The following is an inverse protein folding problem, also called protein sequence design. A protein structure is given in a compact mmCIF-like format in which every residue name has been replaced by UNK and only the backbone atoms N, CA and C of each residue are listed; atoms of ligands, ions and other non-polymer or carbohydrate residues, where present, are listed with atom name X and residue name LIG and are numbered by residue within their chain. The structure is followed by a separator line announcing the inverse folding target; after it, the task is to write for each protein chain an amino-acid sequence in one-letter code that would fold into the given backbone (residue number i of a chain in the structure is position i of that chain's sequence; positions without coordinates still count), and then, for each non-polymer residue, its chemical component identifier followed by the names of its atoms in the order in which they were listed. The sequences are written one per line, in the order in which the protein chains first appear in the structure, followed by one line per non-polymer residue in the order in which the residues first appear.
data_IF_042503875938
#
_entry.id   IF_042503875938
#
_cell.length_a   1.000
_cell.length_b   1.000
_cell.length_c   1.000
_cell.angle_alpha   90.00
_cell.angle_beta   90.00
_cell.angle_gamma   90.00
#
_symmetry.space_group_name_H-M   'P 1'
#
loop_
_entity.id
_entity.type
_entity.pdbx_description
1 polymer ?
#
# COMPACT_ATOMS: atom_id res chain seq x y z
N UNK A 1 26.37 16.91 3.74
CA UNK A 1 25.44 17.68 3.03
C UNK A 1 25.27 18.71 4.62
N UNK A 2 25.03 20.05 4.43
CA UNK A 2 24.16 21.15 5.57
C UNK A 2 22.83 21.18 4.69
N UNK A 3 21.97 20.28 4.68
CA UNK A 3 20.31 20.52 4.58
C UNK A 3 19.88 21.56 5.32
N UNK A 4 19.78 22.64 4.65
CA UNK A 4 19.11 24.01 5.72
C UNK A 4 17.40 23.37 5.26
N UNK A 5 16.81 23.27 5.88
CA UNK A 5 15.26 22.84 6.13
C UNK A 5 14.15 23.95 6.48
N UNK A 6 13.55 24.77 5.81
CA UNK A 6 12.63 25.73 6.32
C UNK A 6 11.59 25.25 5.00
N UNK A 7 10.13 25.68 5.74
CA UNK A 7 9.07 25.31 5.22
C UNK A 7 8.41 26.47 5.23
N UNK A 8 7.52 27.04 3.57
CA UNK A 8 7.14 28.35 3.29
C UNK A 8 6.21 27.77 2.43
N UNK A 9 4.91 28.04 2.22
CA UNK A 9 4.05 27.77 1.20
C UNK A 9 4.00 29.40 0.31
N UNK A 10 4.94 28.93 -0.95
CA UNK A 10 4.74 29.80 -1.86
C UNK A 10 3.12 30.34 -2.40
N UNK A 11 2.89 31.47 -2.48
CA UNK A 11 1.24 31.99 -2.75
C UNK A 11 1.13 32.30 -4.01
N UNK A 12 1.80 32.91 -4.55
CA UNK A 12 1.85 33.18 -6.09
C UNK A 12 3.34 33.06 -7.08
N UNK A 13 3.74 33.44 -8.11
CA UNK A 13 4.67 33.69 -8.93
C UNK A 13 5.54 34.52 -8.69
N UNK A 14 4.73 35.74 -8.66
CA UNK A 14 6.41 36.72 -7.92
C UNK A 14 6.95 36.11 -6.66
N UNK A 15 6.43 36.03 -5.81
CA UNK A 15 6.95 35.32 -4.55
C UNK A 15 8.09 34.60 -5.11
N UNK A 16 7.57 33.39 -6.20
CA UNK A 16 8.30 32.03 -6.32
C UNK A 16 9.67 33.14 -7.19
N UNK A 17 9.73 33.76 -7.75
CA UNK A 17 10.68 34.44 -8.81
C UNK A 17 11.71 35.26 -7.49
N UNK A 18 11.18 35.86 -6.41
CA UNK A 18 12.20 35.99 -5.65
C UNK A 18 13.12 35.41 -4.95
N UNK A 19 12.25 34.02 -4.79
CA UNK A 19 13.03 32.68 -4.38
C UNK A 19 14.30 32.19 -5.23
N UNK A 20 13.34 32.09 -6.87
CA UNK A 20 14.79 31.90 -7.62
C UNK A 20 15.63 32.82 -7.56
N UNK A 21 15.58 34.09 -7.70
CA UNK A 21 16.71 35.06 -8.07
C UNK A 21 17.67 35.02 -6.83
N UNK A 22 17.12 34.72 -5.13
CA UNK A 22 18.18 34.57 -4.60
C UNK A 22 19.04 32.90 -4.84
N UNK A 23 18.38 31.89 -5.27
CA UNK A 23 19.14 30.67 -5.12
C UNK A 23 19.88 30.40 -6.31
N UNK A 24 19.65 31.36 -7.62
CA UNK A 24 20.59 32.07 -8.72
C UNK A 24 21.58 33.35 -8.59
N UNK A 25 21.27 33.55 -7.70
CA UNK A 25 22.18 34.88 -7.38
C UNK A 25 23.02 34.24 -6.06
N UNK A 26 23.01 33.23 -5.49
CA UNK A 26 23.64 32.28 -4.10
C UNK A 26 24.91 32.87 -4.50
N UNK A 27 25.04 32.70 -5.58
CA UNK A 27 27.08 31.86 -5.57
C UNK A 27 27.24 30.56 -5.98
N UNK A 28 26.06 29.35 -5.53
CA UNK A 28 26.23 28.24 -5.72
C UNK A 28 25.89 27.85 -6.86
N UNK A 29 26.77 26.48 -7.39
CA UNK A 29 26.31 25.75 -8.42
C UNK A 29 24.96 25.01 -8.22
N UNK A 30 24.13 25.17 -9.46
CA UNK A 30 22.58 24.75 -9.42
C UNK A 30 22.39 24.34 -10.53
N UNK A 31 22.35 23.04 -10.70
CA UNK A 31 22.12 21.70 -11.82
C UNK A 31 20.50 21.39 -11.70
N UNK A 32 19.71 21.39 -10.47
CA UNK A 32 18.32 20.42 -10.65
C UNK A 32 17.61 21.51 -9.63
N UNK A 33 16.49 22.17 -9.63
CA UNK A 33 15.24 22.76 -9.02
C UNK A 33 14.22 21.67 -9.28
N UNK A 34 13.77 21.57 -7.53
CA UNK A 34 12.56 20.82 -7.52
C UNK A 34 11.66 21.51 -6.96
N UNK A 35 9.88 21.50 -7.57
CA UNK A 35 8.83 22.33 -7.64
C UNK A 35 7.70 21.80 -7.37
N UNK A 36 6.76 21.84 -6.44
CA UNK A 36 5.62 21.75 -6.19
C UNK A 36 4.71 22.87 -6.40
N UNK A 37 4.06 23.71 -7.49
CA UNK A 37 3.63 24.65 -7.36
C UNK A 37 1.97 24.26 -7.63
N UNK A 38 1.03 25.31 -7.22
CA UNK A 38 -0.13 24.65 -7.09
C UNK A 38 -1.43 25.33 -8.27
N UNK A 39 -1.62 24.85 -9.31
CA UNK A 39 -2.37 25.00 -9.57
C UNK A 39 -3.65 26.28 -9.77
N UNK A 40 -4.28 25.98 -8.51
CA UNK A 40 -5.31 26.86 -7.96
C UNK A 40 -5.34 28.22 -7.44
N UNK A 41 -3.89 27.86 -6.43
CA UNK A 41 -3.46 28.59 -5.42
C UNK A 41 -2.69 29.86 -6.94
N UNK A 42 -2.29 29.49 -7.55
CA UNK A 42 -1.65 30.45 -8.78
C UNK A 42 -2.85 30.97 -9.81
N UNK A 43 -3.46 30.44 -9.98
CA UNK A 43 -4.77 31.15 -10.71
C UNK A 43 -5.24 32.17 -9.96
N UNK A 44 -5.44 31.90 -8.61
CA UNK A 44 -6.45 32.72 -7.84
C UNK A 44 -5.30 34.01 -7.58
N UNK A 45 -4.14 33.64 -7.66
CA UNK A 45 -3.38 34.90 -7.24
C UNK A 45 -3.28 35.50 -8.67
N UNK A 46 -3.42 34.74 -9.72
CA UNK A 46 -3.80 35.94 -11.01
C UNK A 46 -5.04 36.35 -11.28
N UNK A 47 -5.65 36.28 -10.41
CA UNK A 47 -7.59 36.77 -10.03
C UNK A 47 -8.61 36.17 -10.71
N UNK A 48 -7.69 35.02 -10.91
CA UNK A 48 -8.98 34.18 -12.07
C UNK A 48 -8.91 34.51 -13.78
N UNK A 49 -7.97 35.22 -14.23
CA UNK A 49 -8.15 35.74 -15.23
C UNK A 49 -7.04 34.92 -16.25
N UNK A 50 -7.48 34.73 -17.25
CA UNK A 50 -6.37 33.93 -18.17
C UNK A 50 -5.41 34.80 -18.87
N UNK A 51 -5.64 36.13 -19.01
CA UNK A 51 -4.52 36.97 -19.39
C UNK A 51 -3.60 37.55 -18.01
N UNK A 52 -4.33 37.25 -17.03
CA UNK A 52 -2.98 37.98 -15.42
C UNK A 52 -2.64 36.31 -15.60
N UNK A 53 -2.94 35.50 -15.50
CA UNK A 53 -2.46 33.94 -15.86
C UNK A 53 -1.00 33.63 -15.99
N UNK A 54 -1.14 33.54 -17.43
CA UNK A 54 -0.42 33.84 -18.64
C UNK A 54 0.74 34.62 -18.97
N UNK A 55 0.37 35.73 -18.58
CA UNK A 55 1.17 36.79 -18.23
C UNK A 55 1.83 36.75 -16.90
N UNK A 56 1.67 36.04 -15.81
CA UNK A 56 2.40 35.72 -14.25
C UNK A 56 3.07 34.63 -14.54
N UNK A 57 2.53 33.52 -15.04
CA UNK A 57 3.78 32.57 -15.88
C UNK A 57 4.92 32.60 -16.12
N UNK A 58 4.56 33.55 -17.66
CA UNK A 58 5.56 34.09 -18.78
C UNK A 58 6.62 35.08 -17.67
N UNK A 59 6.50 35.76 -16.95
CA UNK A 59 7.22 36.89 -16.26
C UNK A 59 7.79 36.20 -15.08
N UNK A 60 7.07 35.43 -14.42
CA UNK A 60 8.08 35.26 -13.51
C UNK A 60 8.55 33.58 -12.88
N UNK A 61 8.44 32.82 -13.90
CA UNK A 61 8.33 31.42 -14.02
C UNK A 61 8.89 31.08 -15.30
N UNK A 62 8.59 31.20 -16.53
CA UNK A 62 8.64 30.45 -17.64
C UNK A 62 10.39 31.43 -18.18
N UNK A 63 10.49 32.52 -17.89
CA UNK A 63 11.43 33.42 -18.04
C UNK A 63 12.79 32.77 -17.00
N UNK A 64 12.43 32.07 -16.26
CA UNK A 64 13.89 31.49 -15.89
C UNK A 64 14.19 30.11 -16.43
N UNK A 65 13.01 28.88 -16.93
CA UNK A 65 13.41 28.34 -17.77
C UNK A 65 14.18 28.75 -19.05
N UNK A 66 13.46 29.56 -19.24
CA UNK A 66 14.55 30.02 -21.03
C UNK A 66 16.06 30.98 -20.26
N UNK A 67 15.97 31.09 -19.32
CA UNK A 67 17.13 31.97 -18.96
C UNK A 67 17.88 30.87 -18.56
N UNK A 68 17.87 30.01 -17.84
CA UNK A 68 18.53 28.89 -17.00
C UNK A 68 18.53 27.56 -17.98
N UNK A 69 19.11 27.40 -19.40
CA UNK A 69 19.00 26.19 -19.76
C UNK A 69 19.84 24.75 -19.47
N UNK A 70 20.93 25.28 -18.67
CA UNK A 70 21.27 24.44 -18.09
C UNK A 70 20.88 23.44 -16.82
N UNK A 71 20.04 24.36 -16.51
CA UNK A 71 19.56 23.68 -14.77
C UNK A 71 18.58 23.15 -15.68
N UNK A 72 17.88 21.81 -14.82
CA UNK A 72 16.86 21.19 -14.70
C UNK A 72 15.65 21.36 -13.77
N UNK A 73 14.55 21.73 -14.39
CA UNK A 73 13.24 22.20 -13.77
C UNK A 73 12.04 21.12 -13.33
N UNK A 74 11.89 20.12 -12.35
CA UNK A 74 11.55 18.85 -12.26
C UNK A 74 10.14 19.43 -11.21
N UNK A 75 8.83 19.47 -12.20
CA UNK A 75 7.44 19.84 -11.24
C UNK A 75 6.51 18.56 -10.97
N UNK A 76 6.48 18.70 -9.39
CA UNK A 76 5.48 17.68 -8.89
C UNK A 76 4.06 18.32 -8.91
N UNK A 77 3.49 17.76 -9.76
CA UNK A 77 2.33 18.77 -10.08
C UNK A 77 1.39 18.24 -8.27
N UNK A 78 0.58 18.93 -7.56
CA UNK A 78 -0.78 18.49 -6.23
C UNK A 78 -0.85 16.86 -6.03
N UNK A 79 -1.05 16.28 -5.51
CA UNK A 79 -1.74 14.95 -5.61
C UNK A 79 -2.98 14.73 -4.35
N UNK A 80 -3.82 15.34 -4.48
CA UNK A 80 -4.66 15.69 -2.99
C UNK A 80 -5.19 13.90 -2.93
N UNK A 81 -5.60 13.96 -1.61
CA UNK A 81 -6.37 13.13 -1.56
C UNK A 81 -7.94 12.65 -2.21
N UNK A 82 -8.49 11.75 -2.96
CA UNK A 82 -9.71 11.85 -3.53
C UNK A 82 -10.48 12.31 -2.96
N UNK A 83 -10.86 12.36 -1.87
CA UNK A 83 -11.92 13.45 -1.11
C UNK A 83 -12.04 14.84 -1.78
N UNK A 84 -10.84 15.43 -1.60
CA UNK A 84 -10.51 16.64 -3.05
C UNK A 84 -11.05 16.60 -3.97
N UNK A 85 -11.03 16.07 -4.30
CA UNK A 85 -11.81 16.17 -5.98
C UNK A 85 -13.13 15.68 -5.76
N UNK A 86 -13.72 15.17 -5.15
CA UNK A 86 -15.16 14.25 -4.47
C UNK A 86 -15.63 15.34 -4.61
N UNK A 87 -15.06 16.74 -3.48
CA UNK A 87 -15.85 17.55 -3.00
C UNK A 87 -15.75 19.06 -4.35
N UNK A 88 -15.49 18.30 -5.67
CA UNK A 88 -16.10 19.35 -6.75
C UNK A 88 -17.11 18.83 -7.48
N UNK A 89 -18.22 19.86 -7.95
CA UNK A 89 -18.57 19.40 -8.73
C UNK A 89 -17.80 19.50 -10.69
N UNK A 90 -18.90 19.44 -11.24
CA UNK A 90 -18.36 19.13 -12.64
C UNK A 90 -17.85 20.13 -13.65
N UNK A 91 -18.50 21.51 -13.21
CA UNK A 91 -17.66 22.66 -13.83
C UNK A 91 -16.65 22.98 -13.04
N UNK A 92 -16.67 22.93 -11.67
CA UNK A 92 -15.67 23.23 -11.30
C UNK A 92 -13.86 22.00 -11.31
N UNK A 93 -14.75 20.82 -11.57
CA UNK A 93 -13.49 19.89 -11.88
C UNK A 93 -12.55 19.86 -13.06
N UNK A 94 -13.70 20.48 -14.02
CA UNK A 94 -13.14 20.39 -15.51
C UNK A 94 -12.56 22.03 -15.72
N UNK A 95 -12.63 23.17 -14.90
CA UNK A 95 -12.22 24.64 -14.94
C UNK A 95 -10.38 23.90 -13.92
N UNK A 96 -11.17 22.88 -13.36
CA UNK A 96 -9.46 22.91 -12.51
C UNK A 96 -8.08 21.70 -12.93
N UNK A 97 -8.86 21.25 -13.97
CA UNK A 97 -8.21 20.38 -14.81
C UNK A 97 -7.53 21.24 -16.13
N UNK A 98 -8.23 22.01 -16.65
CA UNK A 98 -7.83 22.80 -17.29
C UNK A 98 -7.00 23.95 -16.86
N UNK A 99 -6.79 24.34 -15.33
CA UNK A 99 -5.41 24.93 -14.82
C UNK A 99 -4.44 24.12 -14.89
N UNK A 100 -4.32 22.77 -14.42
CA UNK A 100 -3.29 21.32 -14.62
C UNK A 100 -3.07 21.60 -16.44
N UNK A 101 -3.49 21.18 -16.99
CA UNK A 101 -3.53 21.01 -18.23
C UNK A 101 -2.63 22.62 -19.09
N UNK A 102 -3.09 23.57 -19.15
CA UNK A 102 -2.24 25.25 -18.93
C UNK A 102 -1.44 25.11 -18.45
N UNK A 103 -0.88 24.59 -17.20
CA UNK A 103 0.48 24.49 -16.95
C UNK A 103 1.05 23.85 -17.36
N UNK A 104 0.85 22.40 -17.53
CA UNK A 104 1.80 21.32 -18.39
C UNK A 104 2.31 21.78 -20.06
N UNK A 105 1.08 22.22 -20.09
CA UNK A 105 1.72 23.31 -21.72
C UNK A 105 2.87 23.99 -21.72
N UNK A 106 2.74 25.14 -21.06
CA UNK A 106 3.25 26.39 -20.83
C UNK A 106 4.62 25.74 -20.29
N UNK A 107 4.56 25.09 -19.76
CA UNK A 107 6.07 24.44 -18.51
C UNK A 107 6.80 23.73 -19.77
N UNK A 108 5.81 22.42 -20.61
CA UNK A 108 6.38 21.31 -21.64
C UNK A 108 6.71 21.91 -22.68
N UNK A 109 6.85 23.36 -23.13
CA UNK A 109 7.45 23.99 -23.99
C UNK A 109 9.22 24.63 -24.08
N UNK A 110 9.77 24.02 -22.69
CA UNK A 110 10.71 24.31 -22.32
C UNK A 110 11.79 22.64 -22.36
N UNK A 111 12.55 22.78 -22.95
CA UNK A 111 13.24 21.22 -22.84
C UNK A 111 13.93 20.95 -21.60
N UNK A 112 14.25 21.36 -20.55
CA UNK A 112 14.85 21.47 -19.88
C UNK A 112 13.53 21.05 -18.27
N UNK A 113 12.33 21.13 -18.33
CA UNK A 113 11.33 20.65 -17.50
C UNK A 113 10.91 19.13 -17.92
N UNK A 114 10.60 19.00 -16.75
CA UNK A 114 10.33 17.63 -16.44
C UNK A 114 9.12 17.92 -15.68
N UNK A 115 7.47 17.23 -15.61
CA UNK A 115 6.43 17.78 -15.28
C UNK A 115 5.63 16.12 -14.93
N UNK A 116 5.08 15.71 -13.80
CA UNK A 116 4.99 14.64 -13.05
C UNK A 116 3.76 15.19 -12.26
N UNK A 117 2.49 13.71 -12.14
CA UNK A 117 1.72 13.92 -12.06
C UNK A 117 1.18 12.33 -11.07
N UNK A 118 1.70 12.07 -10.04
CA UNK A 118 1.22 10.85 -9.03
C UNK A 118 -0.23 10.58 -9.10
N UNK A 119 -1.22 11.87 -9.00
CA UNK A 119 -2.39 12.16 -8.56
C UNK A 119 -3.32 11.02 -9.43
N UNK A 120 -2.88 10.27 -10.49
CA UNK A 120 -4.02 9.79 -11.13
C UNK A 120 -3.74 8.19 -10.66
N UNK A 121 -3.00 7.95 -9.58
CA UNK A 121 -2.55 6.35 -8.87
C UNK A 121 -3.73 6.58 -7.94
N UNK A 122 -4.47 5.41 -8.15
CA UNK A 122 -5.96 4.79 -6.85
C UNK A 122 -4.74 4.64 -5.91
N UNK A 123 -3.71 3.68 -5.91
CA UNK A 123 -3.19 2.96 -4.33
C UNK A 123 -2.55 3.93 -3.53
N UNK A 124 -2.50 5.34 -4.24
CA UNK A 124 -1.77 6.32 -3.57
C UNK A 124 -3.45 7.44 -2.93
N UNK A 125 -4.00 7.91 -3.78
CA UNK A 125 -5.11 8.87 -4.07
C UNK A 125 -6.73 8.30 -2.80
N UNK A 126 -6.77 6.54 -3.04
CA UNK A 126 -8.02 6.33 -2.06
C UNK A 126 -7.59 5.93 -1.06
N UNK A 127 -6.57 5.88 -0.60
CA UNK A 127 -6.13 5.86 0.94
C UNK A 127 -5.84 6.46 1.92
N UNK A 128 -6.56 7.06 2.78
CA UNK A 128 -6.53 8.02 3.06
C UNK A 128 -5.78 7.53 4.39
N UNK A 129 -4.83 6.61 4.70
CA UNK A 129 -4.20 5.92 5.65
C UNK A 129 -2.50 7.02 5.05
N UNK A 130 -2.36 7.37 3.61
CA UNK A 130 -1.27 7.69 2.87
C UNK A 130 -1.40 9.36 2.69
N UNK A 131 -2.55 9.65 3.82
CA UNK A 131 -2.67 11.47 3.93
C UNK A 131 -2.70 11.77 5.10
N UNK A 132 -2.02 12.97 5.59
CA UNK A 132 -2.20 13.48 7.06
C UNK A 132 -3.77 14.43 7.45
N UNK A 133 -3.26 15.27 8.21
CA UNK A 133 -4.95 15.98 8.37
C UNK A 133 -4.97 16.83 7.11
N UNK A 134 -4.61 17.05 6.02
CA UNK A 134 -5.00 17.85 4.77
C UNK A 134 -4.93 16.79 3.68
N UNK A 135 -6.03 17.63 2.65
CA UNK A 135 -6.11 16.91 2.02
C UNK A 135 -4.58 16.80 0.63
N UNK A 136 -3.89 17.52 0.75
CA UNK A 136 -2.53 17.82 0.41
C UNK A 136 -1.04 17.21 0.78
N UNK A 137 -1.21 17.00 1.88
CA UNK A 137 -0.23 16.58 2.80
C UNK A 137 -0.12 15.08 2.96
N UNK A 138 0.82 14.40 2.27
CA UNK A 138 1.01 13.12 2.74
C UNK A 138 1.86 12.30 3.79
N UNK A 139 1.74 11.48 4.50
CA UNK A 139 2.64 11.18 5.36
C UNK A 139 4.25 10.55 5.06
N UNK A 140 4.84 10.63 5.94
CA UNK A 140 6.63 10.74 5.83
C UNK A 140 7.27 9.19 4.88
N UNK A 141 6.52 8.13 4.85
CA UNK A 141 6.35 7.27 4.16
C UNK A 141 6.18 7.40 2.48
N UNK A 142 5.42 7.82 2.09
CA UNK A 142 4.36 8.64 0.79
C UNK A 142 5.62 9.37 0.13
N UNK A 143 5.78 10.72 1.30
CA UNK A 143 6.19 11.38 0.35
C UNK A 143 8.06 11.21 0.11
N UNK A 144 8.66 9.99 0.89
CA UNK A 144 9.74 9.49 0.74
C UNK A 144 9.76 8.46 -0.77
N UNK A 145 8.54 8.22 -0.21
CA UNK A 145 8.45 7.24 -2.18
C UNK A 145 7.96 8.01 -3.10
N UNK A 146 7.71 9.03 -2.90
CA UNK A 146 6.93 9.74 -3.97
C UNK A 146 8.46 10.89 -4.51
N UNK A 147 9.47 11.17 -3.72
CA UNK A 147 10.96 11.62 -3.58
C UNK A 147 11.29 10.77 -4.53
N UNK A 148 11.18 9.53 -4.29
CA UNK A 148 12.05 8.52 -5.07
C UNK A 148 11.82 7.97 -6.53
N UNK A 149 10.02 7.51 -6.67
CA UNK A 149 9.49 7.55 -7.87
C UNK A 149 9.40 8.72 -9.13
N UNK A 150 9.34 10.17 -8.53
CA UNK A 150 9.85 10.96 -9.72
C UNK A 150 10.52 11.53 -9.64
N UNK A 151 11.66 12.02 -8.52
CA UNK A 151 12.91 12.45 -9.12
C UNK A 151 14.16 12.27 -8.78
N UNK A 152 14.08 10.65 -8.37
CA UNK A 152 15.70 9.51 -8.94
C UNK A 152 14.91 8.55 -10.09
N UNK A 153 13.13 7.94 -10.08
CA UNK A 153 13.17 7.26 -11.45
C UNK A 153 12.90 7.70 -13.19
N UNK A 154 12.09 8.61 -12.56
CA UNK A 154 11.22 9.92 -13.07
C UNK A 154 9.74 9.26 -13.56
N UNK A 155 9.37 8.10 -13.31
CA UNK A 155 8.12 8.03 -13.12
C UNK A 155 7.19 8.96 -13.03
N UNK A 156 5.73 8.64 -13.27
CA UNK A 156 4.34 9.44 -13.50
C UNK A 156 4.90 10.45 -14.24
N UNK A 157 6.07 10.74 -15.28
CA UNK A 157 6.26 11.63 -16.18
C UNK A 157 4.97 11.99 -16.90
N UNK A 158 4.25 13.39 -17.04
CA UNK A 158 2.96 13.90 -17.31
C UNK A 158 3.85 14.56 -18.31
N UNK A 159 2.71 14.72 -19.98
CA UNK A 159 3.48 15.65 -21.30
C UNK A 159 1.77 15.75 -22.07
N UNK A 160 1.98 17.15 -22.68
CA UNK A 160 1.09 17.29 -23.65
C UNK A 160 0.27 15.84 -24.14
N UNK A 161 1.19 15.13 -24.55
CA UNK A 161 0.83 13.81 -25.58
C UNK A 161 0.34 13.01 -24.62
N UNK A 162 0.45 12.80 -23.33
CA UNK A 162 -0.10 11.38 -22.60
C UNK A 162 -0.72 11.94 -21.42
N UNK A 163 -0.72 13.03 -21.18
CA UNK A 163 -1.80 13.73 -19.78
C UNK A 163 -3.23 13.38 -20.23
N UNK A 164 -3.97 13.16 -21.04
CA UNK A 164 -5.37 12.67 -21.35
C UNK A 164 -5.48 11.34 -21.08
N UNK A 165 -4.58 9.99 -20.59
CA UNK A 165 -4.75 9.06 -20.02
C UNK A 165 -4.63 9.32 -18.49
N UNK A 166 -4.14 10.55 -17.76
CA UNK A 166 -3.97 10.61 -16.38
C UNK A 166 -5.36 11.27 -16.05
N UNK A 167 -5.94 11.71 -16.98
CA UNK A 167 -7.15 13.05 -16.73
C UNK A 167 -8.13 11.94 -16.87
N UNK A 168 -8.18 11.17 -17.85
CA UNK A 168 -9.21 9.80 -18.18
C UNK A 168 -9.16 8.42 -16.81
N UNK A 169 -8.15 8.53 -15.86
CA UNK A 169 -8.10 7.93 -14.97
C UNK A 169 -8.67 8.10 -13.73
N UNK A 170 -7.81 9.47 -13.44
CA UNK A 170 -8.60 10.51 -12.66
C UNK A 170 -9.92 10.54 -12.67
N UNK A 171 -10.18 10.71 -14.13
CA UNK A 171 -11.88 10.92 -14.08
C UNK A 171 -12.79 9.03 -13.49
N UNK A 172 -12.12 8.61 -14.05
CA UNK A 172 -12.59 7.29 -13.90
C UNK A 172 -12.25 6.93 -12.25
N UNK A 173 -11.67 6.80 -11.56
CA UNK A 173 -11.60 6.76 -10.29
C UNK A 173 -12.79 7.78 -9.28
N UNK A 174 -12.28 9.45 -10.04
CA UNK A 174 -13.97 9.89 -9.45
C UNK A 174 -15.10 9.57 -9.28
N UNK A 175 -15.21 8.91 -11.13
CA UNK A 175 -17.11 8.57 -11.14
C UNK A 175 -16.92 7.28 -10.56
N UNK A 176 -16.08 6.21 -10.49
CA UNK A 176 -16.63 4.93 -9.54
C UNK A 176 -16.57 5.50 -8.18
N UNK A 177 -15.88 6.71 -7.30
CA UNK A 177 -15.91 6.76 -5.89
C UNK A 177 -17.45 7.73 -5.88
N UNK A 178 -17.77 8.03 -6.87
CA UNK A 178 -18.88 8.70 -6.47
C UNK A 178 -20.25 7.91 -6.77
N UNK A 179 -20.16 6.94 -7.73
CA UNK A 179 -20.90 5.49 -7.64
C UNK A 179 -21.14 4.77 -6.94
N UNK A 180 -20.04 4.40 -6.42
CA UNK A 180 -19.93 3.14 -5.44
C UNK A 180 -18.71 3.62 -4.75
N UNK A 181 -18.37 4.38 -3.37
CA UNK A 181 -17.86 4.67 -2.51
C UNK A 181 -16.45 3.63 -1.99
N UNK A 182 -15.49 3.80 -2.20
CA UNK A 182 -14.69 2.59 -1.28
C UNK A 182 -14.97 2.86 0.04
N UNK A 183 -15.65 1.61 0.36
CA UNK A 183 -16.36 1.23 1.59
C UNK A 183 -15.17 1.02 2.68
N UNK A 184 -14.96 1.95 3.80
CA UNK A 184 -14.11 1.56 4.50
C UNK A 184 -14.70 0.63 5.71
N UNK A 185 -14.28 -0.70 5.60
CA UNK A 185 -14.78 -1.52 6.98
C UNK A 185 -14.50 -1.11 8.08
N UNK A 186 -15.31 -1.04 9.16
CA UNK A 186 -14.73 -0.76 10.48
C UNK A 186 -14.37 -2.02 11.19
N UNK A 187 -13.38 -2.08 10.93
CA UNK A 187 -12.22 -2.94 12.05
C UNK A 187 -11.85 -2.75 12.76
N UNK A 188 -12.31 -1.08 13.42
CA UNK A 188 -11.29 -0.65 14.53
C UNK A 188 -11.59 -1.15 15.86
N UNK A 189 -12.19 -2.26 15.79
CA UNK A 189 -12.10 -3.39 17.23
C UNK A 189 -10.76 -4.29 17.22
N UNK A 190 -10.31 -4.48 15.94
CA UNK A 190 -9.28 -5.97 15.81
C UNK A 190 -7.58 -5.82 15.63
N UNK A 191 -7.34 -6.05 16.05
CA UNK A 191 -5.54 -6.09 16.05
C UNK A 191 -5.21 -7.00 15.52
N UNK A 192 -4.79 -6.69 14.32
CA UNK A 192 -4.07 -7.86 12.99
C UNK A 192 -2.31 -8.00 13.32
N UNK A 193 -2.30 -9.03 13.49
CA UNK A 193 -0.39 -9.26 13.47
C UNK A 193 0.10 -10.60 12.32
N UNK A 194 1.01 -9.76 11.27
CA UNK A 194 1.22 -10.64 10.13
C UNK A 194 2.54 -11.36 10.26
N UNK A 195 2.43 -12.43 10.07
CA UNK A 195 3.70 -12.88 9.76
C UNK A 195 3.74 -13.69 7.88
N UNK A 196 5.16 -13.80 7.57
CA UNK A 196 5.39 -14.41 6.35
C UNK A 196 6.39 -13.32 6.03
N UNK A 197 6.50 -13.43 4.35
CA UNK A 197 7.68 -13.31 3.68
C UNK A 197 7.71 -12.04 3.11
N UNK A 198 8.32 -12.11 1.79
CA UNK A 198 8.78 -9.91 1.10
C UNK A 198 7.56 -9.72 0.90
N UNK A 199 6.58 -10.98 0.53
CA UNK A 199 5.30 -10.26 0.34
C UNK A 199 4.75 -9.23 1.08
N UNK A 200 5.14 -9.64 2.05
CA UNK A 200 4.32 -8.75 3.38
C UNK A 200 5.35 -7.78 3.69
N UNK A 201 6.74 -8.37 3.95
CA UNK A 201 7.53 -7.62 4.49
C UNK A 201 9.05 -6.38 3.87
N UNK A 202 8.30 -6.33 2.73
CA UNK A 202 9.36 -5.42 1.63
C UNK A 202 8.74 -3.88 1.88
N UNK A 203 7.85 -3.59 2.21
CA UNK A 203 7.35 -2.09 2.29
C UNK A 203 6.76 -1.78 3.34
N UNK A 204 7.15 -0.68 3.79
CA UNK A 204 6.84 0.18 4.84
C UNK A 204 5.71 1.13 4.92
N UNK A 205 4.67 1.26 6.17
CA UNK A 205 4.48 2.58 6.10
C UNK A 205 2.65 1.97 5.51
N UNK A 206 2.08 2.92 5.01
CA UNK A 206 0.25 3.02 4.48
C UNK A 206 0.18 2.07 3.20
N UNK A 207 1.54 2.67 2.43
CA UNK A 207 1.22 1.70 0.83
C UNK A 207 1.82 0.19 1.06
N UNK A 208 2.34 -0.61 2.14
CA UNK A 208 2.36 -1.99 2.72
C UNK A 208 1.03 -2.69 2.52
N UNK A 209 0.87 -3.74 2.53
CA UNK A 209 -0.23 -4.75 2.60
C UNK A 209 -0.68 -4.24 4.22
N UNK A 210 -0.09 -4.59 5.19
CA UNK A 210 -0.88 -3.91 6.47
C UNK A 210 -1.30 -2.90 6.29
N UNK A 211 -0.44 -1.87 6.19
CA UNK A 211 -0.78 -0.32 5.84
C UNK A 211 -1.85 0.25 5.23
N UNK A 212 -2.24 -0.64 3.95
CA UNK A 212 -3.47 0.01 3.40
C UNK A 212 -4.68 -0.95 4.23
N UNK A 213 -4.49 -2.32 5.08
CA UNK A 213 -5.49 -2.46 5.86
C UNK A 213 -5.67 -1.71 6.91
N UNK A 214 -4.89 -0.81 7.60
CA UNK A 214 -5.35 -0.33 8.52
C UNK A 214 -5.81 1.31 8.08
N UNK A 215 -5.17 1.79 6.73
CA UNK A 215 -5.93 2.98 6.49
C UNK A 215 -7.03 2.59 5.70
N UNK A 216 -7.59 1.85 5.21
CA UNK A 216 -8.66 1.44 4.66
C UNK A 216 -10.19 0.72 5.65
N UNK A 217 -9.44 0.46 6.84
CA UNK A 217 -10.41 -0.03 8.10
C UNK A 217 -10.23 0.32 9.25
N UNK A 218 -9.30 0.87 9.79
CA UNK A 218 -8.96 1.67 11.40
C UNK A 218 -8.31 0.30 12.28
N UNK A 219 -8.09 -0.76 11.34
CA UNK A 219 -7.25 -1.86 12.16
C UNK A 219 -6.26 -1.75 13.01
N UNK A 220 -6.09 -1.72 14.27
CA UNK A 220 -4.13 -2.09 14.41
C UNK A 220 -3.94 -2.94 13.59
N UNK A 221 -2.42 -2.56 12.91
CA UNK A 221 -1.86 -3.52 12.49
C UNK A 221 -0.19 -3.91 13.02
N UNK A 222 0.02 -4.91 13.13
CA UNK A 222 1.53 -5.08 12.96
C UNK A 222 2.49 -6.11 12.57
N UNK A 223 3.23 -5.65 12.12
CA UNK A 223 4.44 -6.67 10.54
C UNK A 223 5.35 -7.23 10.74
N UNK A 224 5.33 -8.39 11.14
CA UNK A 224 6.20 -9.56 11.65
C UNK A 224 7.27 -10.16 10.33
N UNK A 225 6.45 -9.75 9.02
CA UNK A 225 6.61 -10.75 8.26
C UNK A 225 8.34 -10.12 7.55
N UNK A 226 9.38 -11.16 7.48
CA UNK A 226 10.21 -11.12 7.15
C UNK A 226 11.16 -11.31 5.50
N UNK A 227 12.10 -10.51 4.92
CA UNK A 227 11.78 -10.72 3.68
C UNK A 227 12.92 -12.12 3.67
N UNK A 228 12.39 -12.84 2.35
CA UNK A 228 13.41 -14.10 2.05
C UNK A 228 12.62 -15.56 3.25
N UNK A 229 12.16 -15.45 3.66
CA UNK A 229 12.16 -16.28 5.07
C UNK A 229 11.22 -17.42 4.25
N UNK A 230 11.21 -18.59 5.09
CA UNK A 230 10.23 -19.37 5.27
C UNK A 230 9.60 -19.91 5.97
N UNK A 231 7.63 -20.98 5.48
CA UNK A 231 7.24 -21.61 7.30
C UNK A 231 8.01 -22.17 7.42
N UNK A 232 8.97 -23.75 6.85
CA UNK A 232 9.90 -24.14 7.20
C UNK A 232 11.37 -23.57 7.21
N UNK A 233 11.91 -24.13 8.69
CA UNK A 233 13.33 -23.54 9.09
C UNK A 233 14.14 -24.11 7.92
N UNK A 234 14.65 -23.50 7.28
CA UNK A 234 16.36 -23.79 5.93
C UNK A 234 16.89 -24.47 7.09
N UNK A 235 17.32 -25.57 5.83
CA UNK A 235 18.43 -26.40 6.46
C UNK A 235 20.22 -25.35 6.03
N UNK A 236 19.51 -24.54 5.33
CA UNK A 236 20.66 -24.02 4.98
C UNK A 236 20.51 -22.44 5.09
N UNK A 237 21.11 -22.49 6.62
CA UNK A 237 21.50 -21.05 7.05
C UNK A 237 20.66 -20.71 7.91
N UNK A 238 21.40 -19.62 8.44
CA UNK A 238 20.78 -19.24 9.94
C UNK A 238 19.66 -18.41 9.27
N UNK A 239 18.68 -18.30 8.83
CA UNK A 239 17.92 -17.25 8.22
C UNK A 239 16.54 -17.22 10.01
N UNK A 240 16.01 -16.43 9.85
CA UNK A 240 14.96 -16.20 11.06
C UNK A 240 13.80 -16.41 10.43
N UNK A 241 13.55 -18.12 9.81
CA UNK A 241 12.33 -18.20 9.66
C UNK A 241 11.16 -18.72 10.65
N UNK A 242 10.55 -18.90 10.06
CA UNK A 242 9.04 -18.98 10.57
C UNK A 242 9.23 -19.30 12.59
N UNK A 243 9.88 -20.32 12.45
CA UNK A 243 9.93 -20.86 13.52
C UNK A 243 10.60 -19.95 14.51
N UNK A 244 11.75 -19.26 14.04
CA UNK A 244 12.40 -18.34 15.03
C UNK A 244 11.59 -16.94 14.61
N UNK A 245 11.02 -16.52 13.96
CA UNK A 245 9.97 -15.42 14.29
C UNK A 245 9.09 -15.71 15.14
N UNK A 246 8.60 -16.50 15.29
CA UNK A 246 7.34 -16.95 16.54
C UNK A 246 8.00 -17.39 18.02
N UNK A 247 9.25 -17.41 17.78
CA UNK A 247 10.08 -17.69 19.21
C UNK A 247 10.36 -16.41 20.13
N UNK A 248 10.75 -15.60 18.85
CA UNK A 248 11.11 -13.76 19.25
C UNK A 248 9.95 -12.88 18.87
N UNK A 249 8.97 -13.36 18.96
CA UNK A 249 7.62 -12.32 18.52
C UNK A 249 6.88 -12.78 20.42
N UNK A 250 6.95 -14.34 20.60
CA UNK A 250 6.28 -14.84 21.86
C UNK A 250 7.55 -14.35 23.20
N UNK A 251 8.69 -14.37 22.44
CA UNK A 251 9.32 -13.80 23.94
C UNK A 251 10.18 -12.20 24.24
N UNK A 252 9.31 -11.12 23.13
CA UNK A 252 9.67 -9.99 22.81
C UNK A 252 8.28 -8.79 23.20
N UNK A 253 7.71 -9.66 22.47
CA UNK A 253 6.00 -8.85 22.17
C UNK A 253 4.75 -9.65 23.08
N UNK A 254 4.98 -10.65 24.09
CA UNK A 254 4.18 -10.81 25.14
C UNK A 254 4.43 -10.63 26.62
N UNK A 255 3.19 -10.65 27.64
CA UNK A 255 3.35 -10.97 28.52
C UNK A 255 2.48 -11.75 29.28
N UNK A 256 2.53 -12.37 30.36
CA UNK A 256 1.95 -13.53 30.61
C UNK A 256 0.74 -12.72 31.59
N UNK A 257 -0.46 -13.36 31.24
CA UNK A 257 -1.86 -13.17 31.70
C UNK A 257 -2.62 -14.05 32.38
N UNK A 258 -3.56 -13.83 33.42
CA UNK A 258 -4.76 -15.05 33.74
C UNK A 258 -5.32 -16.19 33.20
N UNK A 259 -5.31 -15.98 32.09
CA UNK A 259 -6.14 -16.54 31.02
C UNK A 259 -5.40 -16.70 29.84
N UNK A 260 -3.78 -16.81 29.69
CA UNK A 260 -3.01 -17.01 28.32
C UNK A 260 -2.24 -16.06 28.54
N UNK A 261 -1.99 -15.52 27.25
CA UNK A 261 -0.56 -14.93 27.17
C UNK A 261 -1.57 -13.55 26.39
N UNK A 262 -0.79 -12.23 26.69
CA UNK A 262 -1.28 -11.21 26.44
C UNK A 262 0.14 -10.43 25.44
N UNK A 263 -0.65 -9.86 24.13
CA UNK A 263 0.10 -9.52 23.38
C UNK A 263 0.58 -7.50 23.38
N UNK A 264 1.94 -7.19 23.37
CA UNK A 264 2.57 -6.18 24.52
C UNK A 264 3.17 -5.78 23.35
N UNK A 265 2.97 -5.44 22.31
CA UNK A 265 4.58 -4.92 21.02
C UNK A 265 4.98 -3.24 22.24
N UNK A 266 6.55 -3.37 21.38
CA UNK A 266 7.18 -2.13 22.11
C UNK A 266 6.64 -1.02 21.46
N UNK A 267 6.14 -1.06 20.19
CA UNK A 267 5.51 0.12 19.52
C UNK A 267 4.04 0.36 19.65
N UNK A 268 3.57 -0.01 20.55
CA UNK A 268 1.81 0.71 20.97
C UNK A 268 1.71 0.63 23.07
N UNK A 269 0.90 1.90 23.00
CA UNK A 269 0.26 1.47 23.99
C UNK A 269 -0.85 0.52 24.22
N UNK A 270 -0.70 0.34 25.78
CA UNK A 270 -1.50 -0.95 26.29
C UNK A 270 -3.01 -0.50 26.36
N UNK A 271 -3.13 0.47 25.73
CA UNK A 271 -4.76 1.62 26.02
C UNK A 271 -5.35 1.43 24.13
N UNK A 272 -3.96 1.89 23.41
CA UNK A 272 -4.20 1.86 22.15
C UNK A 272 -4.75 0.27 21.97
N UNK A 273 -4.64 -1.01 22.31
CA UNK A 273 -4.68 -2.35 22.08
C UNK A 273 -5.35 -3.02 22.78
N UNK A 274 -6.06 -2.78 24.14
CA UNK A 274 -6.81 -2.73 25.29
C UNK A 274 -8.29 -2.37 24.51
N UNK A 275 -9.26 -4.13 24.90
CA UNK A 275 -10.39 -4.69 24.09
C UNK A 275 -10.78 -5.04 22.77
N UNK A 276 -9.49 -4.50 21.74
CA UNK A 276 -9.13 -4.84 20.62
C UNK A 276 -9.39 -6.82 20.35
N UNK A 277 -9.71 -7.62 19.43
CA UNK A 277 -9.66 -8.77 18.98
C UNK A 277 -8.12 -9.34 18.50
N UNK A 278 -7.46 -10.16 19.07
CA UNK A 278 -6.53 -10.37 17.87
C UNK A 278 -6.77 -11.28 16.75
N UNK A 279 -6.21 -10.93 15.67
CA UNK A 279 -6.16 -12.27 14.54
C UNK A 279 -4.49 -12.05 13.98
N UNK A 280 -4.22 -13.26 13.61
CA UNK A 280 -3.05 -13.93 13.16
C UNK A 280 -2.93 -14.24 11.97
N UNK A 281 -2.75 -13.28 10.90
CA UNK A 281 -2.48 -13.44 9.82
C UNK A 281 -0.82 -14.24 9.28
N UNK A 282 -1.06 -15.14 8.49
CA UNK A 282 0.40 -16.27 8.09
C UNK A 282 0.06 -16.49 6.49
N UNK A 283 1.31 -15.80 6.13
CA UNK A 283 1.10 -16.51 4.52
C UNK A 283 2.59 -16.66 4.14
N UNK A 284 3.33 -17.91 4.26
CA UNK A 284 4.08 -18.62 3.41
C UNK A 284 4.35 -19.40 2.38
N UNK A 285 4.79 -19.93 1.60
CA UNK A 285 4.92 -20.76 0.63
C UNK A 285 5.61 -20.64 -0.65
N UNK A 286 5.80 -19.33 -0.69
CA UNK A 286 7.20 -18.98 -2.02
C UNK A 286 8.54 -19.63 -1.88
N UNK A 287 9.26 -18.95 -0.72
CA UNK A 287 10.34 -19.43 -0.39
C UNK A 287 10.37 -20.83 0.53
N UNK A 288 9.40 -21.35 0.70
CA UNK A 288 9.28 -23.00 0.45
C UNK A 288 9.60 -23.57 -0.28
N UNK A 289 9.50 -23.43 -1.34
CA UNK A 289 8.93 -23.81 -2.98
C UNK A 289 10.85 -23.29 -3.78
N UNK A 290 11.05 -22.08 -3.35
CA UNK A 290 12.15 -21.85 -3.89
C UNK A 290 13.22 -22.54 -3.35
N UNK A 291 13.10 -22.78 -2.32
CA UNK A 291 14.41 -23.12 -1.46
C UNK A 291 14.85 -25.36 -1.67
N UNK A 292 13.27 -25.58 -1.75
CA UNK A 292 13.23 -26.85 -2.19
C UNK A 292 12.95 -27.47 -1.08
N UNK A 293 11.38 -27.11 -0.62
CA UNK A 293 11.55 -27.72 1.25
C UNK A 293 10.54 -29.02 1.20
N UNK A 294 10.87 -29.70 1.84
CA UNK A 294 9.79 -31.04 1.55
C UNK A 294 8.47 -30.86 1.98
N UNK A 295 7.42 -30.80 1.50
CA UNK A 295 6.24 -30.38 1.70
C UNK A 295 5.33 -30.77 2.80
N UNK A 296 6.20 -32.33 3.12
CA UNK A 296 5.13 -32.66 4.76
C UNK A 296 6.88 -33.98 4.70
N UNK A 297 6.64 -34.09 6.00
CA UNK A 297 7.86 -35.72 6.89
C UNK A 297 6.59 -36.38 7.41
N UNK A 298 6.10 -37.66 6.75
CA UNK A 298 5.08 -38.68 6.77
C UNK A 298 5.83 -39.17 8.47
N UNK A 299 7.42 -38.88 8.69
CA UNK A 299 7.53 -40.03 9.82
C UNK A 299 7.69 -38.59 11.50
N UNK A 300 7.64 -37.51 10.97
CA UNK A 300 7.51 -36.69 11.89
C UNK A 300 6.57 -35.57 11.17
N UNK A 301 5.09 -35.53 11.14
CA UNK A 301 4.63 -34.45 11.00
C UNK A 301 4.61 -32.80 11.45
N UNK A 302 5.22 -33.00 12.90
CA UNK A 302 5.91 -31.58 13.63
C UNK A 302 7.32 -31.08 12.64
N UNK A 303 7.87 -32.11 12.51
CA UNK A 303 9.12 -31.37 11.16
C UNK A 303 9.15 -30.32 11.25
N UNK A 304 9.90 -29.60 11.89
CA UNK A 304 10.12 -27.72 10.95
C UNK A 304 10.61 -27.49 9.73
N UNK A 305 11.57 -28.51 9.75
CA UNK A 305 12.46 -28.93 8.40
C UNK A 305 11.58 -29.09 7.37
N UNK A 306 9.83 -28.97 7.32
CA UNK A 306 9.01 -29.55 6.22
C UNK A 306 7.77 -28.51 6.36
N UNK A 307 7.41 -28.06 5.16
CA UNK A 307 6.49 -27.12 5.40
C UNK A 307 5.14 -26.99 6.03
N UNK A 308 4.33 -28.42 5.86
CA UNK A 308 3.16 -28.71 6.66
C UNK A 308 4.19 -28.71 8.39
N UNK A 309 5.19 -29.23 8.62
CA UNK A 309 5.49 -29.53 9.77
C UNK A 309 6.22 -27.56 10.53
N UNK A 310 6.83 -27.20 9.90
CA UNK A 310 6.97 -26.03 10.21
C UNK A 310 5.70 -24.95 10.56
N UNK A 311 4.66 -24.90 10.02
CA UNK A 311 3.48 -24.55 9.80
C UNK A 311 2.55 -24.68 10.59
N UNK A 312 2.22 -26.15 11.43
CA UNK A 312 2.18 -26.38 12.52
C UNK A 312 2.33 -26.19 13.66
N UNK A 313 3.69 -26.70 13.67
CA UNK A 313 4.29 -26.53 14.67
C UNK A 313 4.33 -24.90 15.41
N UNK A 314 4.17 -24.17 14.29
CA UNK A 314 4.24 -22.60 14.46
C UNK A 314 2.20 -21.99 15.05
N UNK A 315 2.03 -22.16 14.48
CA UNK A 315 0.57 -22.28 14.06
C UNK A 315 0.00 -22.82 16.18
N UNK A 316 0.37 -24.04 16.44
CA UNK A 316 -0.14 -24.78 17.40
C UNK A 316 0.57 -23.69 18.75
N UNK A 317 2.04 -23.49 18.82
CA UNK A 317 2.38 -22.60 19.30
C UNK A 317 1.90 -21.09 20.24
N UNK A 318 1.29 -20.46 18.53
CA UNK A 318 0.71 -19.34 18.50
C UNK A 318 -0.56 -19.19 19.58
N UNK A 319 -1.36 -20.39 18.92
CA UNK A 319 -2.89 -21.16 19.81
C UNK A 319 -2.91 -21.38 20.91
N UNK A 320 -1.54 -21.56 21.10
CA UNK A 320 -1.33 -22.03 22.58
C UNK A 320 -1.20 -20.91 23.65
N UNK A 321 -0.51 -20.04 23.08
CA UNK A 321 -0.32 -18.90 23.70
C UNK A 321 -1.51 -17.71 23.87
N UNK A 322 -2.29 -17.50 22.71
CA UNK A 322 -3.68 -17.13 22.10
C UNK A 322 -4.78 -18.11 21.74
N UNK A 323 -5.16 -18.52 22.64
CA UNK A 323 -6.20 -19.38 22.33
C UNK A 323 -7.59 -18.53 21.87
N UNK A 324 -7.76 -17.23 22.25
CA UNK A 324 -8.95 -16.55 22.05
C UNK A 324 -8.64 -15.99 20.28
N UNK A 325 -7.67 -15.85 19.93
CA UNK A 325 -6.81 -15.09 18.83
C UNK A 325 -8.05 -15.73 17.57
N UNK A 326 -8.16 -15.35 16.65
CA UNK A 326 -8.83 -15.62 15.32
C UNK A 326 -6.96 -15.93 14.25
N UNK A 327 -7.47 -17.34 13.52
CA UNK A 327 -6.27 -17.27 12.35
C UNK A 327 -6.80 -17.61 11.19
N UNK A 328 -5.66 -16.70 10.48
CA UNK A 328 -5.78 -16.67 8.58
C UNK A 328 -4.96 -17.06 8.12
N UNK A 329 -4.97 -18.21 7.31
CA UNK A 329 -3.95 -18.60 6.74
C UNK A 329 -4.03 -17.90 5.21
N UNK A 330 -2.93 -17.94 4.32
CA UNK A 330 -3.00 -16.72 3.23
C UNK A 330 -2.59 -17.85 2.03
N UNK A 331 -2.80 -18.26 1.40
CA UNK A 331 -1.78 -18.95 0.19
C UNK A 331 -1.47 -17.86 -0.53
N UNK A 332 0.16 -18.31 -1.11
CA UNK A 332 0.27 -17.28 -2.36
C UNK A 332 -0.58 -17.07 -3.01
N UNK A 333 0.01 -15.62 -4.14
CA UNK A 333 -0.90 -16.02 -5.72
C UNK A 333 0.05 -16.75 -6.35
N UNK A 334 -0.24 -16.29 -7.64
CA UNK A 334 0.24 -16.70 -8.39
C UNK A 334 1.49 -16.62 -8.63
N UNK A 335 2.91 -16.57 -9.67
CA UNK A 335 3.96 -16.34 -9.97
C UNK A 335 4.12 -16.96 -11.49
N UNK A 336 5.40 -15.49 -12.06
CA UNK A 336 6.04 -16.48 -13.16
C UNK A 336 7.39 -16.98 -13.22
N UNK A 337 7.52 -17.12 -11.60
CA UNK A 337 8.64 -17.94 -11.63
C UNK A 337 8.95 -19.67 -11.75
N UNK A 338 10.15 -20.32 -12.05
CA UNK A 338 9.67 -21.74 -12.48
C UNK A 338 8.55 -22.23 -13.22
N UNK A 339 8.54 -21.63 -14.37
CA UNK A 339 7.58 -21.79 -15.10
C UNK A 339 6.05 -21.79 -14.65
N UNK A 340 5.86 -20.52 -14.34
CA UNK A 340 4.33 -20.39 -13.64
C UNK A 340 4.22 -21.54 -12.71
N UNK A 341 5.36 -21.71 -11.52
CA UNK A 341 5.12 -22.76 -10.36
C UNK A 341 5.21 -24.08 -10.79
N UNK A 342 4.95 -24.04 -12.23
CA UNK A 342 4.67 -25.95 -13.03
C UNK A 342 6.40 -27.04 -12.89
N UNK A 343 7.70 -26.01 -12.72
CA UNK A 343 8.59 -26.74 -12.29
C UNK A 343 9.02 -27.68 -10.94
N UNK A 344 8.97 -28.66 -10.76
CA UNK A 344 10.04 -28.87 -9.55
C UNK A 344 10.65 -28.55 -9.31
N UNK A 345 11.03 -27.81 -7.97
CA UNK A 345 12.17 -27.51 -7.27
C UNK A 345 12.82 -28.18 -6.33
N UNK A 346 12.27 -29.67 -6.06
CA UNK A 346 12.65 -30.68 -4.87
C UNK A 346 13.21 -31.63 -5.31
N UNK A 347 13.90 -32.51 -4.66
CA UNK A 347 13.82 -34.58 -4.94
C UNK A 347 12.67 -34.88 -5.09
N UNK A 348 11.65 -34.59 -4.57
CA UNK A 348 10.30 -35.35 -4.22
C UNK A 348 9.62 -34.82 -5.64
N UNK A 349 9.64 -33.75 -6.39
CA UNK A 349 8.71 -33.67 -7.22
C UNK A 349 7.50 -32.89 -7.41
N UNK A 350 7.59 -32.34 -6.02
CA UNK A 350 6.51 -31.12 -5.65
C UNK A 350 6.73 -29.79 -7.08
N UNK A 351 5.57 -29.27 -6.82
CA UNK A 351 5.20 -28.16 -7.61
C UNK A 351 4.64 -26.84 -6.54
N UNK A 352 4.59 -25.66 -7.09
CA UNK A 352 4.33 -24.79 -6.48
C UNK A 352 3.18 -24.85 -5.80
N UNK A 353 2.07 -25.31 -6.49
CA UNK A 353 0.50 -25.87 -6.57
C UNK A 353 0.46 -27.02 -5.43
N UNK A 354 1.75 -27.90 -4.84
CA UNK A 354 1.43 -29.01 -3.71
C UNK A 354 1.15 -27.86 -2.31
N UNK A 355 2.29 -26.91 -2.46
CA UNK A 355 2.40 -25.89 -1.00
C UNK A 355 1.69 -25.14 -1.13
N UNK A 356 0.49 -24.66 -2.29
CA UNK A 356 -0.83 -23.95 -2.10
C UNK A 356 -1.86 -25.01 -1.18
N UNK A 357 -1.71 -25.90 -1.98
CA UNK A 357 -2.65 -27.46 -1.47
C UNK A 357 -2.42 -27.85 0.58
N UNK A 358 -0.55 -27.49 0.68
CA UNK A 358 -0.84 -27.68 1.65
C UNK A 358 -1.44 -26.59 2.61
N UNK A 359 -1.13 -25.43 2.43
CA UNK A 359 -1.73 -24.22 3.37
C UNK A 359 -3.54 -24.78 3.23
N UNK A 360 -4.01 -24.79 2.36
CA UNK A 360 -5.40 -25.36 2.33
C UNK A 360 -5.19 -26.30 3.54
N UNK A 361 -4.94 -27.35 3.53
CA UNK A 361 -4.85 -28.44 4.31
C UNK A 361 -4.76 -27.61 5.78
N UNK A 362 -3.52 -26.99 6.22
CA UNK A 362 -3.32 -26.33 7.40
C UNK A 362 -4.31 -26.25 8.03
N UNK A 363 -4.85 -24.81 7.10
CA UNK A 363 -5.78 -24.24 7.45
C UNK A 363 -7.31 -25.16 8.09
N UNK A 364 -7.67 -26.21 7.24
CA UNK A 364 -8.64 -27.22 7.56
C UNK A 364 -8.10 -27.87 9.10
N UNK A 365 -6.87 -28.81 9.19
CA UNK A 365 -6.48 -29.29 10.30
C UNK A 365 -6.23 -28.04 11.74
N UNK A 366 -6.28 -26.96 11.66
CA UNK A 366 -5.63 -26.16 12.46
C UNK A 366 -7.00 -25.46 13.13
N UNK A 367 -8.34 -25.59 12.29
CA UNK A 367 -9.36 -24.60 12.24
C UNK A 367 -9.05 -23.65 11.91
N UNK A 368 -8.28 -22.79 11.31
CA UNK A 368 -7.85 -21.94 10.42
C UNK A 368 -8.98 -21.30 9.77
N UNK A 369 -9.03 -20.01 9.60
CA UNK A 369 -9.51 -19.65 8.18
C UNK A 369 -8.87 -19.27 6.72
N UNK A 370 -9.44 -19.36 6.04
CA UNK A 370 -8.29 -19.36 4.82
C UNK A 370 -9.00 -18.33 3.38
N UNK A 371 -7.70 -17.09 3.34
CA UNK A 371 -8.12 -16.76 2.27
C UNK A 371 -7.24 -17.15 1.38
N UNK A 372 -7.79 -17.59 0.21
CA UNK A 372 -7.11 -18.07 -0.97
C UNK A 372 -6.72 -17.33 -2.30
N UNK A 373 -5.77 -16.90 -2.48
CA UNK A 373 -5.34 -15.83 -3.09
C UNK A 373 -5.10 -16.74 -4.74
N UNK A 374 -4.47 -18.05 -4.33
CA UNK A 374 -3.91 -18.61 -5.47
C UNK A 374 -5.54 -19.05 -6.50
N UNK A 375 -6.23 -19.20 -5.90
CA UNK A 375 -7.68 -19.56 -6.76
C UNK A 375 -8.86 -18.34 -7.14
N UNK A 376 -8.76 -17.68 -5.74
CA UNK A 376 -10.18 -16.57 -5.78
C UNK A 376 -9.31 -14.98 -5.41
N UNK A 377 -8.12 -14.73 -5.96
CA UNK A 377 -7.70 -13.34 -6.16
C UNK A 377 -8.09 -12.92 -7.54
N UNK A 378 -8.16 -11.59 -7.62
CA UNK A 378 -7.98 -10.93 -8.56
C UNK A 378 -6.74 -11.06 -9.44
N UNK A 379 -5.75 -11.12 -9.09
CA UNK A 379 -4.25 -11.81 -9.04
C UNK A 379 -4.37 -12.99 -9.79
N UNK A 380 -4.55 -13.09 -11.37
CA UNK A 380 -4.57 -14.10 -12.02
C UNK A 380 -3.66 -14.36 -12.81
N UNK A 381 -2.36 -15.90 -13.22
CA UNK A 381 -1.76 -15.98 -13.91
C UNK A 381 -1.74 -15.04 -15.74
N UNK A 382 -2.96 -14.72 -15.77
CA UNK A 382 -3.33 -13.87 -16.99
C UNK A 382 -2.30 -12.43 -16.89
N UNK A 383 -3.10 -11.82 -15.70
CA UNK A 383 -2.72 -10.41 -15.48
C UNK A 383 -1.55 -10.19 -14.21
N UNK A 384 -0.24 -11.37 -14.64
CA UNK A 384 0.43 -11.17 -13.16
C UNK A 384 1.32 -9.45 -13.67
N UNK A 385 1.80 -9.08 -14.70
CA UNK A 385 2.11 -8.01 -14.90
C UNK A 385 1.51 -6.40 -14.56
N UNK A 386 1.06 -6.59 -14.68
CA UNK A 386 -0.35 -5.67 -13.92
C UNK A 386 -0.28 -5.54 -12.49
N UNK A 387 -0.22 -6.53 -11.47
CA UNK A 387 0.44 -6.37 -10.05
C UNK A 387 1.23 -7.30 -9.43
N UNK A 388 2.20 -7.45 -10.24
CA UNK A 388 3.46 -7.88 -10.14
C UNK A 388 4.59 -7.04 -10.65
N UNK A 389 5.73 -6.65 -9.60
CA UNK A 389 6.94 -5.94 -10.36
C UNK A 389 8.25 -6.63 -10.70
N UNK A 390 8.18 -8.12 -10.42
CA UNK A 390 9.02 -9.27 -11.02
C UNK A 390 8.95 -10.03 -10.96
N UNK A 391 7.63 -10.70 -10.83
CA UNK A 391 6.45 -11.86 -10.96
C UNK A 391 6.58 -12.88 -9.68
N UNK A 392 7.20 -12.10 -8.64
CA UNK A 392 6.95 -12.92 -6.91
C UNK A 392 5.83 -11.70 -5.94
N UNK A 393 7.08 -10.42 -6.05
CA UNK A 393 6.49 -9.34 -5.25
C UNK A 393 5.53 -8.35 -5.95
N UNK A 394 4.49 -8.20 -5.58
CA UNK A 394 3.10 -6.82 -5.54
C UNK A 394 3.77 -5.89 -5.48
N UNK A 395 3.24 -5.16 -6.76
CA UNK A 395 3.43 -3.27 -6.92
C UNK A 395 2.28 -2.81 -6.17
N UNK A 396 2.10 -1.75 -5.81
CA UNK A 396 1.54 -0.70 -5.68
C UNK A 396 0.02 -1.37 -5.50
N UNK A 397 -0.43 -1.68 -6.83
CA UNK A 397 -1.56 -2.26 -7.29
C UNK A 397 -1.80 -3.84 -6.74
N UNK A 398 -1.20 -4.33 -6.71
CA UNK A 398 -0.87 -5.64 -6.18
C UNK A 398 -0.91 -5.66 -4.79
N UNK A 399 -0.37 -5.25 -3.84
CA UNK A 399 -0.46 -4.67 -2.30
C UNK A 399 -1.92 -4.09 -2.37
N UNK A 400 -2.40 -3.40 -2.68
CA UNK A 400 -3.70 -2.63 -2.33
C UNK A 400 -5.00 -3.62 -2.76
N UNK A 401 -4.57 -4.70 -3.74
CA UNK A 401 -5.72 -5.79 -3.98
C UNK A 401 -5.83 -7.02 -3.02
N UNK A 402 -4.35 -7.36 -2.67
CA UNK A 402 -4.55 -8.18 -1.38
C UNK A 402 -4.86 -7.60 -0.23
N UNK A 403 -4.74 -6.33 -0.02
CA UNK A 403 -5.18 -5.57 1.54
C UNK A 403 -6.76 -5.51 1.16
N UNK A 404 -7.32 -5.12 0.47
CA UNK A 404 -8.80 -5.28 0.03
C UNK A 404 -9.27 -6.53 0.13
N UNK A 405 -9.18 -7.57 -0.40
CA UNK A 405 -8.95 -8.93 -0.41
C UNK A 405 -9.09 -9.35 1.64
N UNK A 406 -8.22 -9.28 2.03
CA UNK A 406 -8.27 -9.11 3.02
C UNK A 406 -9.22 -8.55 4.32
N UNK A 407 -9.26 -7.13 4.37
CA UNK A 407 -10.06 -6.42 4.38
C UNK A 407 -11.96 -7.21 4.19
N UNK A 408 -12.39 -7.40 3.32
CA UNK A 408 -13.55 -8.22 2.81
C UNK A 408 -13.63 -9.17 3.54
N UNK A 409 -12.56 -10.07 3.46
CA UNK A 409 -12.29 -11.58 4.28
C UNK A 409 -13.22 -11.56 5.75
N UNK A 410 -12.36 -10.15 6.43
CA UNK A 410 -12.49 -9.94 7.45
C UNK A 410 -13.35 -9.89 7.99
N UNK A 411 -14.21 -8.45 7.46
CA UNK A 411 -15.93 -7.93 7.31
C UNK A 411 -16.64 -9.29 7.16
N UNK A 412 -16.40 -10.05 5.93
CA UNK A 412 -17.37 -10.85 5.76
C UNK A 412 -18.02 -12.40 6.66
N UNK A 413 -16.59 -12.40 7.40
CA UNK A 413 -16.70 -14.10 8.02
C UNK A 413 -15.89 -13.92 9.47
N UNK A 414 -15.37 -12.57 9.84
CA UNK A 414 -15.41 -12.10 11.32
C UNK A 414 -15.92 -11.47 12.27
N UNK A 415 -16.76 -10.37 11.17
CA UNK A 415 -17.34 -9.27 11.75
C UNK A 415 -18.86 -10.23 11.83
N UNK A 416 -19.33 -10.33 12.50
CA UNK A 416 -21.12 -10.85 12.22
C UNK A 416 -21.71 -9.62 11.70
N UNK A 417 -22.09 -9.98 11.22
CA UNK A 417 -23.12 -8.91 10.25
C UNK A 417 -24.50 -8.46 11.47
N UNK A 418 -24.12 -7.57 12.02
CA UNK A 418 -25.38 -7.23 12.31
C UNK A 418 -26.51 -7.45 11.76
N UNK A 419 -26.81 -8.47 11.74
CA UNK A 419 -28.70 -9.15 10.81
C UNK A 419 -29.22 -8.19 11.88
N UNK A 420 -29.47 -7.15 10.81
CA UNK A 420 -31.04 -6.92 11.61
C UNK A 420 -31.81 -7.95 10.27
N UNK A 421 -31.84 -8.91 10.71
CA UNK A 421 -32.81 -10.33 11.33
C UNK A 421 -33.70 -10.47 12.49
N UNK A 422 -33.86 -9.16 12.59
CA UNK A 422 -35.33 -9.16 14.00
C UNK A 422 -36.50 -8.54 13.32
N UNK A 423 -36.96 -7.71 12.44
CA UNK A 423 -37.77 -7.06 11.73
C UNK A 423 -38.44 -7.45 10.86
N UNK A 424 -37.99 -8.90 10.52
CA UNK A 424 -39.41 -9.49 9.60
C UNK A 424 -39.74 -10.83 9.81
N UNK A 425 -39.99 -11.30 11.05
CA UNK A 425 -40.77 -12.28 11.79
C UNK A 425 -41.79 -11.99 12.97
N UNK A 426 -41.93 -10.45 13.04
CA UNK A 426 -42.78 -9.97 14.12
C UNK A 426 -44.14 -9.33 13.48
N UNK A 427 -44.16 -9.10 12.40
CA UNK A 427 -45.06 -8.60 11.47
C UNK A 427 -45.99 -9.37 10.48
N UNK A 428 -46.33 -10.84 10.58
CA UNK A 428 -47.17 -11.64 10.40
C UNK A 428 -47.47 -12.39 11.04
N UNK A 429 -47.88 -12.13 12.29
CA UNK A 429 -48.96 -12.96 13.00
C UNK A 429 -50.01 -11.84 13.30
N UNK A 430 -51.09 -11.60 12.59
CA UNK A 430 -52.61 -10.88 13.08
C UNK A 430 -53.77 -12.01 13.56
N UNK A 431 -53.39 -13.23 14.69
CA UNK A 431 -54.36 -14.33 14.52
C UNK A 431 -54.04 -15.31 15.18
N UNK A 432 -54.05 -15.67 16.42
CA UNK A 432 -55.20 -15.92 17.79
C UNK A 432 -54.74 -15.26 19.28
#
# INVERSE_FOLDING_TARGET
LDTLVAAHALLNTEEFSEYLDRILKSGNAVSDIYLCPDPDLLWKAAGQNNRSWKKSLKRDFCSYLDSCPDITFSVLLPYPYIGYWLEMDADRLDATLDLYHSLINELAAYPNTRIFFPGSQDWLTINPGNYADTFFDTNVFITESMLLHVFCDGDYAITPENEKDYWHNLRETIRREQASPTRHADLSNWCLVFFGDSVLGNYPGSFSIPGFVTGLSDAATFNFAVSGTSASNSRNGNRPDFPCAVDDFLAKNTTPSGDGTRFTPENASETDLAGKKLCFLISYGFNDYFDGAPVENPRDPYDIHSFKGGLRTCISRLQEAFPHAAYILMTPTHTSAFHYGTDSNNEYGDRFSDYINAVREIAEETGSFLIDNYSGSVITEENLDSYLADGIHPNETGRLAIACRIIDFMENNLCPVQTFLSAWTAAQDPGQ
#
